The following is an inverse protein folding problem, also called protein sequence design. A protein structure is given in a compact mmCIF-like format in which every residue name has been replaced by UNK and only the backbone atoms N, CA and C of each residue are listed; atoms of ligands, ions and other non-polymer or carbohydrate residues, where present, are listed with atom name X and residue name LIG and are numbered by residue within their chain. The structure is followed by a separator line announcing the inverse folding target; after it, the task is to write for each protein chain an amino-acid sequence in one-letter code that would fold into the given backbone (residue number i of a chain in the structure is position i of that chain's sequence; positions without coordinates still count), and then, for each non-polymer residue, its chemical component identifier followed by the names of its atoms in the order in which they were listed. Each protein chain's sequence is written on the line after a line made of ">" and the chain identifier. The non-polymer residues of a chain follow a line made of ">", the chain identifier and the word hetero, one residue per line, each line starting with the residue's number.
data_IF_502693080077
#
_entry.id   IF_502693080077
#
_cell.length_a   1.000
_cell.length_b   1.000
_cell.length_c   1.000
_cell.angle_alpha   90.00
_cell.angle_beta   90.00
_cell.angle_gamma   90.00
#
_symmetry.space_group_name_H-M   'P 1'
#
loop_
_entity.id
_entity.type
_entity.pdbx_description
1 polymer ?
#
# COMPACT_ATOMS: atom_id res chain seq x y z
N UNK A 1 24.32 -11.80 -0.43
CA UNK A 1 23.34 -10.42 -0.80
C UNK A 1 24.03 -9.41 -0.05
N UNK A 2 24.70 -9.56 1.19
CA UNK A 2 25.05 -8.12 1.74
C UNK A 2 25.78 -7.15 1.04
N UNK A 3 26.65 -8.02 0.42
CA UNK A 3 27.93 -7.31 -0.16
C UNK A 3 27.88 -6.17 -1.51
N UNK A 4 26.08 -6.93 -1.74
CA UNK A 4 25.88 -6.29 -3.28
C UNK A 4 24.70 -4.91 -2.62
N UNK A 5 24.58 -4.09 -1.03
CA UNK A 5 24.00 -3.44 -1.03
C UNK A 5 22.36 -3.90 -1.13
N UNK A 6 21.83 -5.26 -1.09
CA UNK A 6 20.65 -5.38 -1.58
C UNK A 6 19.69 -5.83 -0.32
N UNK A 7 19.09 -4.57 0.04
CA UNK A 7 18.26 -3.93 1.50
C UNK A 7 16.81 -4.28 0.92
N UNK A 8 16.21 -4.52 0.09
CA UNK A 8 14.94 -5.12 -0.42
C UNK A 8 14.96 -6.39 -0.30
N UNK A 9 15.84 -7.06 -1.05
CA UNK A 9 15.60 -8.86 -1.32
C UNK A 9 16.22 -9.22 -0.05
N UNK A 10 17.16 -8.68 0.95
CA UNK A 10 17.32 -9.12 2.12
C UNK A 10 16.24 -9.22 3.01
N UNK A 11 14.88 -8.41 2.89
CA UNK A 11 13.71 -8.62 3.51
C UNK A 11 12.92 -9.76 3.16
N UNK A 12 13.06 -10.54 1.55
CA UNK A 12 12.22 -11.14 1.25
C UNK A 12 12.99 -12.49 1.28
N UNK A 13 14.26 -12.71 2.53
CA UNK A 13 15.13 -13.91 2.89
C UNK A 13 14.17 -15.20 3.27
N UNK A 14 12.61 -15.09 3.46
CA UNK A 14 12.10 -15.87 3.54
C UNK A 14 11.77 -16.89 2.58
N UNK A 15 11.37 -16.03 1.60
CA UNK A 15 11.11 -16.74 -0.05
C UNK A 15 12.37 -16.42 -1.29
N UNK A 16 12.82 -18.12 -1.53
CA UNK A 16 13.65 -18.35 -2.46
C UNK A 16 15.05 -18.61 -1.85
N UNK A 17 14.93 -18.90 -0.58
CA UNK A 17 16.47 -19.03 0.56
C UNK A 17 16.09 -20.09 1.08
N UNK A 18 17.26 -21.08 0.80
CA UNK A 18 17.73 -22.39 1.60
C UNK A 18 18.29 -22.06 3.28
N UNK A 19 17.79 -23.27 3.97
CA UNK A 19 18.48 -23.12 5.13
C UNK A 19 20.41 -23.16 5.14
N UNK A 20 20.84 -22.08 5.39
CA UNK A 20 21.93 -21.64 5.03
C UNK A 20 22.08 -20.36 4.35
N UNK A 21 20.95 -19.71 4.13
CA UNK A 21 21.75 -18.49 3.33
C UNK A 21 21.19 -18.11 1.89
N UNK A 22 21.77 -19.32 1.04
CA UNK A 22 21.52 -19.46 -0.25
C UNK A 22 20.63 -19.25 -0.87
N UNK A 23 20.73 -18.01 -2.32
CA UNK A 23 19.43 -17.66 -2.98
C UNK A 23 19.21 -19.32 -4.09
N UNK A 24 18.03 -19.94 -3.94
CA UNK A 24 17.90 -21.17 -4.48
C UNK A 24 16.88 -20.57 -5.51
N UNK A 25 16.18 -19.59 -5.67
CA UNK A 25 14.93 -19.37 -6.56
C UNK A 25 14.82 -17.45 -6.31
N UNK A 26 15.00 -17.04 -7.14
CA UNK A 26 14.51 -15.62 -8.18
C UNK A 26 13.22 -15.33 -7.86
N UNK A 27 12.40 -16.11 -8.21
CA UNK A 27 11.32 -16.35 -8.98
C UNK A 27 9.83 -14.74 -8.17
N UNK A 28 9.84 -15.68 -6.66
CA UNK A 28 9.29 -14.86 -5.93
C UNK A 28 9.45 -13.15 -5.60
N UNK A 29 10.76 -12.96 -5.80
CA UNK A 29 11.28 -11.75 -5.67
C UNK A 29 11.00 -10.56 -6.80
N UNK A 30 11.02 -11.38 -8.03
CA UNK A 30 10.46 -10.78 -9.84
C UNK A 30 8.85 -10.52 -9.14
N UNK A 31 8.43 -11.45 -8.92
CA UNK A 31 6.82 -11.62 -9.34
C UNK A 31 6.34 -10.22 -8.08
N UNK A 32 7.13 -10.77 -6.50
CA UNK A 32 7.08 -8.82 -5.79
C UNK A 32 7.31 -7.63 -6.45
N UNK A 33 8.43 -7.88 -7.00
CA UNK A 33 8.41 -5.97 -7.81
C UNK A 33 7.38 -5.83 -8.87
N UNK A 34 6.96 -7.10 -9.60
CA UNK A 34 6.23 -6.43 -10.17
C UNK A 34 4.62 -6.12 -10.37
N UNK A 35 4.17 -7.07 -8.75
CA UNK A 35 3.01 -6.69 -8.71
C UNK A 35 2.92 -5.39 -8.02
N UNK A 36 4.33 -4.81 -7.07
CA UNK A 36 4.39 -3.87 -6.17
C UNK A 36 4.16 -2.50 -7.66
N UNK A 37 4.86 -2.43 -8.48
CA UNK A 37 5.09 -1.87 -9.69
C UNK A 37 3.77 -1.51 -10.48
N UNK A 38 3.09 -2.85 -10.72
CA UNK A 38 1.44 -2.45 -10.99
C UNK A 38 0.69 -1.84 -10.26
N UNK A 39 0.88 -2.23 -8.88
CA UNK A 39 -0.31 -1.77 -8.26
C UNK A 39 -0.07 -0.31 -7.67
N UNK A 40 1.29 0.17 -7.66
CA UNK A 40 1.68 1.73 -7.84
C UNK A 40 1.44 2.40 -8.47
N UNK A 41 1.21 1.98 -10.00
CA UNK A 41 0.68 2.29 -10.75
C UNK A 41 -0.62 3.00 -10.73
N UNK A 42 -1.42 1.85 -10.50
CA UNK A 42 -2.98 1.69 -10.15
C UNK A 42 -3.55 3.15 -9.30
N UNK A 43 -2.67 3.34 -7.82
CA UNK A 43 -2.78 3.67 -7.42
C UNK A 43 -2.29 5.50 -7.47
N UNK A 44 -1.22 5.50 -8.30
CA UNK A 44 -0.74 6.86 -8.31
C UNK A 44 -1.74 7.55 -9.38
N UNK A 45 -2.60 6.73 -10.33
CA UNK A 45 -3.48 7.00 -11.63
C UNK A 45 -4.52 7.20 -10.48
N UNK A 46 -5.49 6.96 -9.33
CA UNK A 46 -5.93 7.12 -8.91
C UNK A 46 -5.64 8.34 -7.99
N UNK A 47 -4.90 8.70 -7.39
CA UNK A 47 -4.15 9.60 -6.49
C UNK A 47 -4.57 11.30 -7.66
N UNK A 48 -3.96 10.89 -8.92
CA UNK A 48 -3.45 12.33 -9.47
C UNK A 48 -5.53 12.59 -10.09
N UNK A 49 -6.06 11.24 -10.32
CA UNK A 49 -7.77 11.85 -10.72
C UNK A 49 -8.08 12.10 -9.32
N UNK A 50 -7.96 11.82 -7.84
CA UNK A 50 -8.83 12.65 -7.16
C UNK A 50 -7.94 14.30 -6.71
N UNK A 51 -7.17 14.40 -7.23
CA UNK A 51 -6.01 14.98 -6.97
C UNK A 51 -6.52 16.42 -7.91
N UNK A 52 -6.99 16.02 -9.07
CA UNK A 52 -7.02 17.34 -10.11
C UNK A 52 -8.45 16.73 -11.03
N UNK A 53 -9.26 16.04 -11.14
CA UNK A 53 -10.37 15.87 -11.62
C UNK A 53 -11.47 15.66 -11.20
N UNK A 54 -11.47 15.35 -9.72
CA UNK A 54 -12.53 15.68 -8.70
C UNK A 54 -13.15 16.93 -7.87
N UNK A 55 -14.57 16.53 -7.79
CA UNK A 55 -15.13 17.27 -6.70
C UNK A 55 -13.83 17.34 -5.30
N UNK A 56 -13.82 18.94 -5.01
CA UNK A 56 -12.97 19.51 -3.82
C UNK A 56 -13.96 18.61 -2.33
N UNK A 57 -15.12 18.55 -2.55
CA UNK A 57 -15.69 18.20 -1.45
C UNK A 57 -16.42 17.28 -1.48
N UNK A 58 -16.72 16.38 -0.87
CA UNK A 58 -17.59 14.86 -1.03
C UNK A 58 -18.89 15.07 0.02
N UNK A 59 -19.16 15.58 1.07
CA UNK A 59 -20.09 15.94 2.09
C UNK A 59 -21.31 16.47 1.04
N UNK A 60 -21.94 16.84 -0.22
CA UNK A 60 -22.85 16.90 -0.67
C UNK A 60 -22.90 15.55 -1.27
N UNK A 61 -22.10 15.16 -2.39
CA UNK A 61 -22.27 14.16 -3.39
C UNK A 61 -21.92 12.98 -2.71
N UNK A 62 -21.46 12.57 -1.93
CA UNK A 62 -20.78 11.16 -1.20
C UNK A 62 -20.26 11.38 0.22
N UNK A 63 -22.23 11.34 1.10
CA UNK A 63 -21.68 11.88 2.63
C UNK A 63 -21.33 10.84 2.96
N UNK A 64 -21.11 9.60 2.72
CA UNK A 64 -20.48 8.38 2.88
C UNK A 64 -18.98 8.75 3.17
N UNK A 65 -18.32 9.24 2.36
CA UNK A 65 -16.85 9.19 2.30
C UNK A 65 -16.28 10.82 2.62
N UNK A 66 -17.62 12.13 2.93
CA UNK A 66 -17.17 13.11 3.18
C UNK A 66 -17.55 13.09 4.79
N UNK A 67 -16.33 14.45 5.70
CA UNK A 67 -16.02 14.57 6.85
C UNK A 67 -15.77 15.99 7.39
N UNK A 68 -15.82 16.14 8.53
CA UNK A 68 -15.71 17.44 8.86
C UNK A 68 -14.94 17.73 10.14
N UNK A 69 -13.65 18.03 10.65
CA UNK A 69 -12.90 17.53 11.68
C UNK A 69 -13.49 17.44 12.37
N UNK A 70 -14.38 18.60 12.93
CA UNK A 70 -15.40 18.70 14.52
C UNK A 70 -16.34 17.30 15.04
N UNK A 71 -16.88 16.42 13.86
CA UNK A 71 -17.31 15.56 14.09
C UNK A 71 -16.64 14.30 14.47
N UNK A 72 -16.96 14.19 15.64
CA UNK A 72 -16.22 13.31 16.77
C UNK A 72 -16.39 11.87 16.42
N UNK A 73 -17.39 11.54 16.23
CA UNK A 73 -17.81 10.49 15.59
C UNK A 73 -17.77 9.82 14.07
N UNK A 74 -17.30 10.72 13.15
CA UNK A 74 -16.76 10.42 12.09
C UNK A 74 -15.50 10.04 12.00
N UNK A 75 -14.69 10.90 13.35
CA UNK A 75 -13.30 10.37 13.21
C UNK A 75 -13.52 9.43 13.39
N UNK A 76 -14.34 8.76 14.56
CA UNK A 76 -13.77 7.70 15.44
C UNK A 76 -14.19 6.80 14.56
N UNK A 77 -15.01 6.76 13.75
CA UNK A 77 -15.74 5.90 12.56
C UNK A 77 -14.55 5.45 11.56
N UNK A 78 -13.88 6.82 10.71
CA UNK A 78 -13.25 6.30 10.07
C UNK A 78 -11.48 5.55 10.38
N UNK A 79 -10.82 5.98 11.92
CA UNK A 79 -10.38 5.31 12.56
C UNK A 79 -10.42 3.80 12.97
N UNK A 80 -11.37 3.31 13.64
CA UNK A 80 -12.05 2.08 13.56
C UNK A 80 -12.32 1.36 12.42
N UNK A 81 -12.51 1.72 11.76
CA UNK A 81 -12.20 0.91 10.17
C UNK A 81 -11.21 1.13 10.10
N UNK A 82 -10.12 1.38 10.12
CA UNK A 82 -8.34 1.74 9.91
C UNK A 82 -7.83 0.45 11.04
N UNK A 83 -8.22 0.49 12.09
CA UNK A 83 -7.76 -0.70 12.88
C UNK A 83 -8.22 -1.87 12.80
N UNK A 84 -9.19 -1.95 12.18
CA UNK A 84 -10.34 -3.36 11.74
C UNK A 84 -9.41 -3.84 10.30
N UNK A 85 -9.44 -3.18 9.60
CA UNK A 85 -8.52 -3.52 8.10
C UNK A 85 -6.94 -2.51 8.06
N UNK A 86 -6.38 -2.98 8.42
CA UNK A 86 -4.77 -2.87 8.29
C UNK A 86 -4.27 -2.65 6.98
N UNK A 87 -4.44 -2.42 6.29
CA UNK A 87 -3.63 -2.85 4.65
C UNK A 87 -2.33 -2.25 4.71
N UNK A 88 -1.45 -2.70 4.58
CA UNK A 88 -0.01 -2.73 4.16
C UNK A 88 0.06 -2.79 2.84
N UNK A 89 0.03 -0.99 1.86
CA UNK A 89 0.32 -0.86 0.88
C UNK A 89 1.69 -0.25 1.41
#
# INVERSE_FOLDING_TARGET
>A
MYEQGLILLHRYSRFGVAPGGEVIDTFPYFVSGLLHFISSAILGFGNIYHALLRLETLEESFPFFGYVWKYINKMTTILGIRYLYPLFL
#
